data_IF_144162939964
#
_entry.id   IF_144162939964
#
_cell.length_a   1.000
_cell.length_b   1.000
_cell.length_c   1.000
_cell.angle_alpha   90.00
_cell.angle_beta   90.00
_cell.angle_gamma   90.00
#
_symmetry.space_group_name_H-M   'P 1'
#
loop_
_entity.id
_entity.type
_entity.pdbx_description
1 polymer ?
#
# COMPACT_ATOMS: atom_id res chain seq x y z
N UNK A 1 -9.57 4.00 5.06
CA UNK A 1 -10.04 2.88 4.12
C UNK A 1 -10.31 1.39 4.60
N UNK A 2 -9.63 1.24 5.76
CA UNK A 2 -10.02 -0.28 6.11
C UNK A 2 -11.63 -0.28 6.66
N UNK A 3 -12.33 0.62 7.03
CA UNK A 3 -13.59 0.64 7.19
C UNK A 3 -14.57 0.93 6.18
N UNK A 4 -14.37 0.94 5.23
CA UNK A 4 -15.16 1.31 4.27
C UNK A 4 -14.93 -0.22 3.33
N UNK A 5 -13.49 -0.64 3.02
CA UNK A 5 -13.84 -2.10 2.30
C UNK A 5 -14.55 -2.77 3.50
N UNK A 6 -14.08 -2.51 4.71
CA UNK A 6 -15.13 -3.67 5.46
C UNK A 6 -16.76 -3.82 5.73
N UNK A 7 -16.92 -2.24 5.37
CA UNK A 7 -18.38 -2.26 5.37
C UNK A 7 -18.79 -2.47 3.78
N UNK A 8 -18.12 -2.56 3.25
CA UNK A 8 -18.46 -3.40 1.48
C UNK A 8 -18.45 -4.19 1.53
N UNK A 9 -17.42 -5.26 2.37
CA UNK A 9 -17.57 -6.69 2.45
C UNK A 9 -18.76 -6.96 3.19
N UNK A 10 -19.14 -6.47 4.67
CA UNK A 10 -20.59 -7.04 5.20
C UNK A 10 -21.54 -6.46 3.99
N UNK A 11 -21.67 -5.41 3.97
CA UNK A 11 -22.66 -5.42 2.67
C UNK A 11 -23.72 -6.45 1.66
N UNK A 12 -22.08 -6.71 0.92
CA UNK A 12 -21.84 -7.88 -0.23
C UNK A 12 -22.23 -9.37 0.84
N UNK A 13 -21.58 -9.58 1.75
CA UNK A 13 -21.89 -10.73 2.63
C UNK A 13 -23.16 -10.92 2.97
N UNK A 14 -24.05 -9.59 3.40
CA UNK A 14 -25.38 -9.60 3.74
C UNK A 14 -26.28 -9.90 2.37
N UNK A 15 -25.94 -9.29 1.47
CA UNK A 15 -26.76 -9.56 0.15
C UNK A 15 -27.00 -10.89 -0.13
N UNK A 16 -25.86 -11.59 -0.67
CA UNK A 16 -26.02 -12.71 -0.11
C UNK A 16 -26.60 -13.82 0.51
N UNK A 17 -26.30 -13.40 1.53
CA UNK A 17 -27.17 -14.65 2.80
C UNK A 17 -28.46 -13.91 2.56
N UNK A 18 -29.27 -13.12 2.00
CA UNK A 18 -30.19 -12.60 2.19
C UNK A 18 -31.05 -13.31 0.92
N UNK A 19 -30.14 -13.23 -0.28
CA UNK A 19 -30.44 -14.37 -1.85
C UNK A 19 -30.83 -15.43 -0.99
N UNK A 20 -29.86 -16.27 -0.32
CA UNK A 20 -29.99 -17.57 -0.35
C UNK A 20 -31.10 -18.04 0.65
N UNK A 21 -31.52 -16.89 1.74
CA UNK A 21 -32.65 -17.63 2.41
C UNK A 21 -33.88 -17.17 1.57
N UNK A 22 -33.87 -16.61 0.48
CA UNK A 22 -35.58 -16.47 -0.12
C UNK A 22 -35.48 -18.03 -1.19
N UNK A 23 -34.57 -18.81 -1.03
CA UNK A 23 -34.91 -19.50 -1.98
C UNK A 23 -34.67 -21.43 -1.43
N UNK A 24 -34.18 -21.14 -0.13
CA UNK A 24 -34.67 -21.63 1.33
C UNK A 24 -34.26 -23.69 1.07
N UNK A 25 -33.12 -23.56 -0.02
CA UNK A 25 -32.05 -24.40 -0.66
C UNK A 25 -30.61 -23.80 0.23
N UNK A 26 -30.21 -24.03 1.10
CA UNK A 26 -29.07 -23.31 1.30
C UNK A 26 -27.70 -24.58 0.73
N UNK A 27 -28.26 -25.40 1.02
CA UNK A 27 -27.73 -27.09 0.27
C UNK A 27 -26.84 -27.05 -0.79
N UNK A 28 -27.82 -26.22 -1.63
CA UNK A 28 -27.59 -26.43 -3.38
C UNK A 28 -26.14 -25.29 -3.51
N UNK A 29 -26.06 -24.40 -2.70
CA UNK A 29 -24.79 -23.62 -2.66
C UNK A 29 -23.77 -24.00 -2.18
N UNK A 30 -23.78 -24.24 -1.07
CA UNK A 30 -22.26 -24.85 -0.57
C UNK A 30 -22.19 -26.48 -1.24
N UNK A 31 -20.99 -26.47 -2.30
CA UNK A 31 -20.75 -27.59 -3.19
C UNK A 31 -19.44 -27.89 -2.89
N UNK A 32 -19.00 -28.78 -1.69
CA UNK A 32 -17.41 -29.10 -1.31
C UNK A 32 -16.59 -29.60 -2.45
N UNK A 33 -17.19 -30.21 -3.28
CA UNK A 33 -16.32 -30.69 -4.63
C UNK A 33 -15.95 -29.18 -5.83
N UNK A 34 -17.10 -28.51 -5.87
CA UNK A 34 -17.17 -27.46 -6.74
C UNK A 34 -15.92 -26.55 -5.95
N UNK A 35 -16.25 -26.25 -4.54
CA UNK A 35 -14.90 -25.85 -4.09
C UNK A 35 -13.43 -26.17 -4.39
N UNK A 36 -13.83 -27.35 -4.01
CA UNK A 36 -11.99 -28.10 -4.17
C UNK A 36 -11.83 -27.85 -5.62
N UNK A 37 -12.39 -27.94 -6.98
CA UNK A 37 -12.44 -27.55 -8.16
C UNK A 37 -11.55 -26.14 -8.51
N UNK A 38 -12.20 -25.15 -7.88
CA UNK A 38 -11.97 -24.05 -8.38
C UNK A 38 -10.71 -23.25 -7.29
N UNK A 39 -10.79 -24.05 -5.97
CA UNK A 39 -9.60 -23.75 -5.14
C UNK A 39 -8.16 -24.61 -5.93
N UNK A 40 -8.08 -25.65 -6.46
CA UNK A 40 -7.23 -26.23 -7.03
C UNK A 40 -6.59 -25.73 -7.74
N UNK A 41 -7.47 -25.38 -9.23
CA UNK A 41 -7.54 -24.61 -9.90
C UNK A 41 -6.81 -23.08 -9.90
N UNK A 42 -7.44 -22.43 -9.44
CA UNK A 42 -6.93 -20.97 -9.04
C UNK A 42 -5.10 -20.85 -8.66
N UNK A 43 -5.21 -22.24 -7.47
CA UNK A 43 -3.62 -22.64 -7.02
C UNK A 43 -2.66 -23.01 -8.12
N UNK A 44 -3.02 -23.83 -8.46
CA UNK A 44 -2.09 -24.21 -9.80
C UNK A 44 -2.08 -23.15 -10.83
N UNK A 45 -2.85 -22.29 -11.33
CA UNK A 45 -3.05 -21.45 -12.28
C UNK A 45 -2.10 -20.50 -11.82
N UNK A 46 -2.15 -19.81 -10.72
CA UNK A 46 -1.56 -18.63 -9.60
C UNK A 46 0.54 -19.56 -9.53
N UNK A 47 0.43 -20.67 -9.31
CA UNK A 47 1.65 -21.23 -9.55
C UNK A 47 2.59 -21.17 -10.90
N UNK A 48 1.83 -21.60 -11.26
CA UNK A 48 2.57 -22.08 -12.55
C UNK A 48 2.57 -20.45 -13.76
N UNK A 49 1.52 -19.66 -13.32
CA UNK A 49 1.91 -18.09 -14.31
C UNK A 49 3.10 -17.39 -13.16
N UNK A 50 3.41 -17.56 -11.80
CA UNK A 50 4.38 -16.39 -11.56
C UNK A 50 5.23 -17.41 -10.43
N UNK A 51 6.31 -16.67 -10.65
CA UNK A 51 7.62 -17.37 -9.05
C UNK A 51 7.08 -16.82 -7.99
N UNK A 52 7.50 -18.36 -7.02
CA UNK A 52 6.71 -18.14 -5.82
C UNK A 52 7.36 -17.23 -4.89
N UNK A 53 8.55 -16.43 -5.00
CA UNK A 53 8.96 -15.28 -4.50
C UNK A 53 8.27 -13.90 -4.60
N UNK A 54 7.57 -13.56 -6.02
CA UNK A 54 6.49 -12.83 -5.95
C UNK A 54 5.64 -13.54 -5.40
N UNK A 55 4.91 -14.31 -5.43
CA UNK A 55 3.49 -14.62 -3.76
C UNK A 55 3.98 -14.18 -2.79
N UNK A 56 5.18 -14.80 -2.06
CA UNK A 56 5.69 -13.76 -1.05
C UNK A 56 5.60 -12.50 -1.21
N UNK A 57 5.94 -11.55 -2.02
CA UNK A 57 5.94 -10.32 -2.15
C UNK A 57 4.41 -9.46 -1.96
N UNK A 58 3.59 -10.39 -2.91
CA UNK A 58 2.23 -9.81 -3.13
C UNK A 58 1.37 -10.35 -1.23
N UNK A 59 1.58 -11.34 -0.89
CA UNK A 59 1.16 -11.63 0.80
C UNK A 59 1.35 -10.25 1.74
N UNK A 60 3.52 -10.20 1.57
CA UNK A 60 3.46 -8.88 1.96
C UNK A 60 2.93 -8.18 2.13
N UNK A 61 2.99 -7.17 0.70
CA UNK A 61 2.10 -6.04 0.28
C UNK A 61 0.36 -5.73 0.40
N UNK A 62 -0.22 -6.82 0.53
CA UNK A 62 -1.63 -6.78 0.66
C UNK A 62 -1.28 -6.64 2.49
N UNK A 63 -0.86 -7.57 3.45
CA UNK A 63 -0.63 -7.13 4.40
C UNK A 63 -0.71 -5.90 4.92
N UNK A 64 0.60 -5.40 4.63
CA UNK A 64 1.30 -4.05 5.38
C UNK A 64 0.13 -2.65 4.71
N UNK A 65 -0.24 -2.93 3.30
CA UNK A 65 -1.85 -2.06 2.77
C UNK A 65 -2.69 -1.95 3.75
N UNK A 66 -3.52 -3.26 4.33
CA UNK A 66 -4.19 -3.26 5.03
C UNK A 66 -3.66 -2.50 7.06
N UNK A 67 -2.91 -2.40 7.11
CA UNK A 67 -1.60 -2.03 8.62
C UNK A 67 -1.32 -0.56 8.52
N UNK A 68 -0.72 -0.25 7.39
CA UNK A 68 -0.51 1.00 7.43
C UNK A 68 -1.82 2.10 6.95
N UNK A 69 -1.97 3.09 7.58
CA UNK A 69 -2.55 3.97 7.11
C UNK A 69 -1.68 4.99 6.40
N UNK A 70 -2.55 5.33 5.51
CA UNK A 70 -1.96 6.85 4.77
C UNK A 70 -1.87 7.92 5.54
N UNK A 71 -0.67 8.98 5.28
CA UNK A 71 -0.57 9.60 6.41
C UNK A 71 -1.60 10.30 5.54
N UNK A 72 -2.21 11.49 6.38
CA UNK A 72 -3.18 12.51 5.72
C UNK A 72 -2.11 13.93 5.43
N UNK A 73 -3.19 14.16 4.14
CA UNK A 73 -2.14 15.14 3.55
C UNK A 73 -1.95 16.55 4.19
N UNK A 74 -2.57 16.95 5.43
CA UNK A 74 -2.56 17.81 6.38
C UNK A 74 -1.12 17.43 7.34
N UNK A 75 -0.66 15.92 7.40
CA UNK A 75 0.13 15.52 8.33
C UNK A 75 1.33 15.45 7.16
N UNK A 76 1.65 15.74 6.26
CA UNK A 76 2.31 15.56 5.31
C UNK A 76 2.95 16.95 5.33
N UNK A 77 1.98 18.18 5.27
CA UNK A 77 2.04 19.52 4.94
C UNK A 77 2.84 19.84 6.21
N UNK A 78 2.28 19.95 7.43
CA UNK A 78 3.28 20.12 8.79
C UNK A 78 4.31 20.15 8.77
N UNK A 79 4.78 17.90 8.38
CA UNK A 79 6.03 17.87 8.14
C UNK A 79 7.19 18.41 6.85
N UNK A 80 6.20 18.88 6.40
CA UNK A 80 7.28 20.33 5.36
C UNK A 80 7.64 21.00 5.61
N UNK A 81 6.69 21.58 6.24
CA UNK A 81 6.87 23.05 6.72
C UNK A 81 8.40 23.03 8.25
N UNK A 82 7.83 22.13 8.36
CA UNK A 82 8.95 21.75 10.16
C UNK A 82 10.02 21.27 9.56
N UNK A 83 10.46 20.62 8.53
CA UNK A 83 11.69 20.23 7.62
C UNK A 83 12.45 21.84 6.87
N UNK A 84 10.82 22.60 6.86
CA UNK A 84 12.04 24.14 6.38
C UNK A 84 12.64 24.78 7.32
N UNK A 85 11.92 24.98 8.19
CA UNK A 85 11.83 25.43 9.49
C UNK A 85 13.55 24.95 10.30
N UNK A 86 13.65 23.33 10.41
CA UNK A 86 14.99 23.07 10.78
C UNK A 86 15.98 23.43 10.08
N UNK A 87 15.86 23.21 8.54
CA UNK A 87 16.68 23.66 7.37
C UNK A 87 17.09 24.90 7.57
N UNK A 88 16.82 25.79 7.75
CA UNK A 88 16.33 27.47 7.54
C UNK A 88 17.47 27.78 9.25
N UNK A 89 17.17 27.01 10.36
CA UNK A 89 17.85 27.34 11.58
C UNK A 89 19.28 26.23 11.89
N UNK A 90 18.88 25.02 11.45
CA UNK A 90 20.22 24.42 11.86
C UNK A 90 21.04 24.12 10.67
N UNK A 91 20.83 24.54 9.01
CA UNK A 91 21.09 23.92 8.33
C UNK A 91 21.16 22.77 7.60
N UNK A 92 22.00 22.28 6.28
CA UNK A 92 22.23 20.78 5.99
C UNK A 92 22.23 19.70 7.08
N UNK A 93 22.75 19.78 8.08
CA UNK A 93 23.18 19.06 9.24
C UNK A 93 21.56 18.19 9.79
N UNK A 94 20.81 19.25 10.04
CA UNK A 94 19.06 19.24 10.79
C UNK A 94 19.12 18.33 9.70
N UNK A 95 18.74 17.96 8.16
CA UNK A 95 18.31 17.36 7.09
C UNK A 95 19.15 15.62 6.89
N UNK A 96 19.93 15.51 7.69
CA UNK A 96 20.53 14.80 7.79
C UNK A 96 20.05 14.08 8.78
N UNK A 97 19.94 14.58 9.86
CA UNK A 97 19.04 13.76 10.77
C UNK A 97 17.73 13.17 10.65
N UNK A 98 16.54 14.22 10.07
CA UNK A 98 15.70 13.90 9.55
C UNK A 98 15.74 12.65 8.48
N UNK A 99 16.86 12.30 7.50
CA UNK A 99 16.73 11.45 6.59
C UNK A 99 16.52 9.76 7.07
N UNK A 100 17.37 10.13 8.33
CA UNK A 100 17.62 8.93 9.16
C UNK A 100 16.32 8.33 9.95
N UNK A 101 15.23 9.59 10.40
CA UNK A 101 14.00 9.38 11.40
C UNK A 101 12.58 8.91 10.30
N UNK A 102 13.00 9.54 9.31
CA UNK A 102 11.71 9.78 8.51
C UNK A 102 11.29 8.09 8.31
N UNK A 103 10.09 8.06 8.40
CA UNK A 103 9.33 6.78 7.76
C UNK A 103 9.30 6.46 6.67
N UNK A 104 8.79 7.96 5.49
CA UNK A 104 8.21 7.66 4.50
C UNK A 104 9.64 7.72 3.18
N UNK A 105 9.57 6.32 2.43
CA UNK A 105 10.78 6.48 1.69
C UNK A 105 10.68 7.36 0.22
N UNK A 106 9.93 8.08 0.56
CA UNK A 106 9.61 9.19 -0.56
C UNK A 106 10.61 10.31 -0.57
N UNK A 107 9.76 10.74 0.85
CA UNK A 107 10.85 11.54 1.43
C UNK A 107 12.07 11.44 2.00
N UNK A 108 12.51 10.52 2.55
CA UNK A 108 13.78 9.94 2.91
C UNK A 108 15.03 10.10 1.76
N UNK A 109 14.40 9.43 0.79
CA UNK A 109 15.21 9.97 -0.65
C UNK A 109 15.44 11.76 -1.26
N UNK A 110 14.38 12.49 -1.32
CA UNK A 110 14.19 13.46 -1.35
C UNK A 110 15.07 14.61 -0.70
N UNK A 111 15.09 14.00 0.85
CA UNK A 111 16.27 14.15 1.72
C UNK A 111 17.57 14.57 2.04
N UNK A 112 17.58 13.31 0.55
CA UNK A 112 19.45 12.27 0.88
C UNK A 112 19.33 13.20 -0.27
N UNK A 113 18.95 13.66 -1.73
CA UNK A 113 19.40 14.03 -2.74
C UNK A 113 19.60 15.89 -2.62
N UNK A 114 19.08 15.95 -1.20
CA UNK A 114 19.30 17.50 -1.25
C UNK A 114 20.74 17.72 0.01
N UNK A 115 20.77 16.55 0.52
CA UNK A 115 21.91 16.42 1.60
C UNK A 115 23.27 16.53 1.01
N UNK A 116 23.01 15.61 -0.57
CA UNK A 116 24.00 15.22 -1.22
C UNK A 116 24.76 16.77 -2.56
N UNK A 117 23.60 17.58 -2.35
CA UNK A 117 23.88 18.23 -3.14
C UNK A 117 23.63 18.52 -5.14
N UNK A 118 22.77 17.83 -5.49
CA UNK A 118 22.01 17.71 -6.32
C UNK A 118 21.34 18.78 -6.85
N UNK A 119 21.44 19.20 -8.00
CA UNK A 119 20.28 20.12 -8.59
C UNK A 119 18.89 19.92 -8.46
N UNK A 120 18.36 21.03 -8.60
CA UNK A 120 17.01 21.47 -8.39
C UNK A 120 16.24 20.23 -9.41
N UNK A 121 16.60 20.46 -10.46
CA UNK A 121 16.43 20.03 -11.69
C UNK A 121 16.30 18.29 -12.05
N UNK A 122 17.38 18.11 -11.16
CA UNK A 122 17.90 16.40 -10.95
C UNK A 122 17.03 15.66 -10.29
N UNK A 123 17.23 16.66 -8.90
CA UNK A 123 16.10 15.75 -7.92
C UNK A 123 15.00 15.87 -8.05
N UNK A 124 14.17 16.80 -9.34
CA UNK A 124 12.36 16.98 -9.60
C UNK A 124 12.57 15.83 -10.41
N UNK A 125 13.53 14.86 -11.59
CA UNK A 125 13.69 14.48 -12.50
C UNK A 125 13.57 12.76 -11.68
N UNK A 126 14.31 13.15 -10.98
CA UNK A 126 14.68 11.55 -10.11
C UNK A 126 13.49 11.50 -9.63
N UNK A 127 12.71 12.24 -8.52
CA UNK A 127 11.59 12.17 -7.96
C UNK A 127 10.40 11.94 -8.85
N UNK A 128 10.48 12.50 -9.95
CA UNK A 128 9.10 12.22 -11.20
C UNK A 128 9.41 10.77 -11.45
N UNK A 129 10.28 10.45 -11.88
CA UNK A 129 10.92 9.16 -12.17
C UNK A 129 9.99 7.83 -11.08
N UNK A 130 10.76 8.53 -9.93
CA UNK A 130 10.14 7.49 -8.80
C UNK A 130 9.10 7.50 -8.65
N UNK A 131 7.65 8.53 -8.83
CA UNK A 131 6.83 8.54 -8.50
C UNK A 131 6.06 8.05 -10.19
N UNK A 132 6.83 7.54 -11.50
CA UNK A 132 6.29 6.88 -12.69
C UNK A 132 6.69 5.60 -11.90
N UNK A 133 7.10 5.01 -11.69
CA UNK A 133 7.54 3.28 -11.59
C UNK A 133 6.86 3.00 -10.45
N UNK A 134 6.57 3.62 -9.35
CA UNK A 134 5.88 3.34 -7.81
C UNK A 134 4.64 3.16 -8.15
N UNK A 135 4.11 3.54 -9.40
CA UNK A 135 2.86 3.70 -9.68
C UNK A 135 1.36 2.37 -8.68
#
# INVERSE_FOLDING_TARGET
MLNKNLFGLLLCSTLFIVGFLINDNLSLYFNISGLLIVFSGTIAATLLSFKVEQLKIVYKVMTASYKRPIKREAEIINILIDLSIKSRIEGILSLQKEENETTILFLRRAIGCLVDGYGIEQIREILNTEMYFFK
#
